data_IF_350566926793
#
_entry.id   IF_350566926793
#
_cell.length_a   1.000
_cell.length_b   1.000
_cell.length_c   1.000
_cell.angle_alpha   90.00
_cell.angle_beta   90.00
_cell.angle_gamma   90.00
#
_symmetry.space_group_name_H-M   'P 1'
#
loop_
_entity.id
_entity.type
_entity.pdbx_description
1 polymer ?
#
# COMPACT_ATOMS: atom_id res chain seq x y z
N UNK A 1 -3.21 -13.72 13.53
CA UNK A 1 -2.94 -12.79 12.64
C UNK A 1 -1.63 -13.33 11.52
N UNK A 2 -1.49 -12.95 10.06
CA UNK A 2 -0.42 -13.27 9.55
C UNK A 2 -0.45 -12.27 8.57
N UNK A 3 0.65 -11.90 8.35
CA UNK A 3 1.01 -10.95 7.07
C UNK A 3 2.12 -11.33 5.89
N UNK A 4 1.88 -11.55 5.09
CA UNK A 4 2.97 -12.04 3.83
C UNK A 4 2.81 -11.11 2.70
N UNK A 5 4.17 -11.39 2.25
CA UNK A 5 4.55 -11.15 0.77
C UNK A 5 3.51 -12.13 -0.77
N UNK A 6 2.31 -11.40 -1.33
CA UNK A 6 2.00 -12.19 -1.89
C UNK A 6 3.09 -12.52 -3.72
N UNK A 7 2.97 -13.62 -3.35
CA UNK A 7 4.22 -14.02 -4.50
C UNK A 7 3.62 -14.55 -6.06
N UNK A 8 2.17 -15.77 -5.56
CA UNK A 8 1.65 -16.59 -6.36
C UNK A 8 0.79 -15.48 -7.35
N UNK A 9 0.01 -16.09 -8.48
CA UNK A 9 -0.70 -15.51 -9.42
C UNK A 9 -2.34 -15.41 -8.65
N UNK A 10 -2.49 -16.90 -7.60
CA UNK A 10 -3.62 -17.10 -6.17
C UNK A 10 -3.54 -15.95 -5.85
N UNK A 11 -2.85 -15.61 -5.12
CA UNK A 11 -2.19 -14.40 -4.11
C UNK A 11 -3.19 -13.09 -4.64
N UNK A 12 -2.30 -12.78 -5.72
CA UNK A 12 -2.67 -11.77 -6.46
C UNK A 12 -4.17 -11.71 -6.85
N UNK A 13 -4.74 -12.34 -7.35
CA UNK A 13 -6.22 -12.72 -7.69
C UNK A 13 -7.11 -12.12 -6.28
N UNK A 14 -7.00 -13.43 -5.24
CA UNK A 14 -7.40 -13.29 -3.91
C UNK A 14 -7.47 -11.55 -4.03
N UNK A 15 -6.14 -10.85 -4.03
CA UNK A 15 -5.87 -9.49 -3.33
C UNK A 15 -6.78 -8.39 -4.00
N UNK A 16 -7.23 -8.97 -5.23
CA UNK A 16 -7.65 -7.66 -5.93
C UNK A 16 -9.48 -7.92 -5.77
N UNK A 17 -9.78 -8.69 -5.32
CA UNK A 17 -11.54 -8.13 -4.59
C UNK A 17 -11.13 -7.05 -3.52
N UNK A 18 -10.19 -6.72 -3.28
CA UNK A 18 -10.01 -6.32 -1.79
C UNK A 18 -9.40 -4.83 -3.03
N UNK A 19 -7.98 -4.73 -3.22
CA UNK A 19 -8.00 -3.40 -4.22
C UNK A 19 -8.94 -2.74 -4.69
N UNK A 20 -9.48 -3.84 -5.52
CA UNK A 20 -11.09 -2.96 -6.63
C UNK A 20 -11.64 -2.21 -5.27
N UNK A 21 -11.97 -2.20 -4.26
CA UNK A 21 -12.33 -1.20 -3.07
C UNK A 21 -12.23 0.15 -3.15
N UNK A 22 -10.60 -0.12 -3.34
CA UNK A 22 -9.79 1.52 -3.49
C UNK A 22 -9.69 2.33 -4.71
N UNK A 23 -9.88 1.06 -5.89
CA UNK A 23 -9.81 1.56 -7.18
C UNK A 23 -10.56 0.94 -7.83
N UNK A 24 -11.95 1.58 -7.92
CA UNK A 24 -13.26 1.19 -8.34
C UNK A 24 -13.00 0.64 -10.09
N UNK A 25 -12.51 1.44 -10.47
CA UNK A 25 -12.22 1.10 -11.92
C UNK A 25 -11.69 0.39 -12.65
N UNK A 26 -10.58 -0.29 -11.78
CA UNK A 26 -9.83 -1.33 -12.39
C UNK A 26 -10.15 -2.83 -11.91
N UNK A 27 -10.36 -2.93 -13.33
CA UNK A 27 -10.75 -4.44 -13.71
C UNK A 27 -9.60 -5.74 -13.67
N UNK A 28 -9.91 -6.58 -13.30
CA UNK A 28 -9.01 -7.84 -13.34
C UNK A 28 -7.88 -7.93 -14.08
N UNK A 29 -8.46 -8.00 -15.06
CA UNK A 29 -7.34 -7.54 -16.55
C UNK A 29 -6.63 -6.83 -16.53
N UNK A 30 -6.66 -5.54 -16.12
CA UNK A 30 -6.04 -4.50 -16.41
C UNK A 30 -5.08 -4.47 -15.06
N UNK A 31 -5.68 -4.91 -13.82
CA UNK A 31 -5.02 -5.14 -13.06
C UNK A 31 -3.63 -5.98 -12.67
N UNK A 32 -3.90 -7.52 -13.04
CA UNK A 32 -2.91 -8.21 -13.68
C UNK A 32 -1.68 -7.93 -14.66
N UNK A 33 -2.21 -7.13 -15.48
CA UNK A 33 -1.34 -6.27 -16.44
C UNK A 33 -0.24 -5.70 -15.55
N UNK A 34 -1.02 -5.09 -15.43
CA UNK A 34 0.04 -3.79 -14.61
C UNK A 34 0.84 -4.05 -13.20
N UNK A 35 0.02 -5.19 -12.71
CA UNK A 35 0.96 -5.45 -11.39
C UNK A 35 2.05 -6.54 -11.79
N UNK A 36 2.23 -6.71 -12.98
CA UNK A 36 3.40 -7.40 -13.94
C UNK A 36 4.58 -6.81 -14.54
N UNK A 37 4.14 -5.67 -14.47
CA UNK A 37 4.74 -4.70 -14.87
C UNK A 37 5.49 -3.75 -13.70
N UNK A 38 4.16 -3.63 -12.90
CA UNK A 38 4.87 -2.80 -11.66
C UNK A 38 5.53 -3.67 -10.92
N UNK A 39 5.92 -4.84 -10.63
CA UNK A 39 6.75 -5.40 -10.02
C UNK A 39 7.87 -5.84 -10.57
N UNK A 40 7.94 -5.88 -12.15
CA UNK A 40 9.64 -5.56 -12.62
C UNK A 40 10.49 -4.23 -12.02
N UNK A 41 9.43 -3.51 -11.99
CA UNK A 41 10.20 -2.14 -11.32
C UNK A 41 9.98 -2.08 -9.34
N UNK A 42 10.20 -2.88 -9.15
CA UNK A 42 10.19 -2.89 -7.64
C UNK A 42 8.99 -3.38 -6.31
N UNK A 43 7.80 -2.84 -7.46
CA UNK A 43 6.34 -2.83 -6.56
C UNK A 43 6.53 -4.62 -5.48
N UNK A 44 5.87 -4.23 -4.76
CA UNK A 44 5.81 -5.81 -3.91
C UNK A 44 4.03 -5.36 -3.21
N UNK A 45 3.48 -6.69 -3.16
CA UNK A 45 2.23 -6.63 -2.74
C UNK A 45 2.39 -7.15 -1.44
N UNK A 46 1.48 -7.28 -0.27
CA UNK A 46 1.61 -7.64 1.25
C UNK A 46 -0.30 -8.12 1.29
N UNK A 47 -0.30 -8.97 2.02
CA UNK A 47 -1.63 -9.07 2.40
C UNK A 47 -1.66 -8.83 4.00
N UNK A 48 -2.68 -9.16 4.90
CA UNK A 48 -3.12 -9.35 6.24
C UNK A 48 -4.07 -10.55 5.88
N UNK A 49 -3.73 -11.41 6.86
CA UNK A 49 -4.61 -12.55 6.71
C UNK A 49 -5.16 -12.81 8.41
N UNK A 50 -6.66 -13.05 8.91
CA UNK A 50 -7.05 -13.20 10.04
C UNK A 50 -7.88 -14.38 9.61
N UNK A 51 -7.54 -15.55 10.38
CA UNK A 51 -8.31 -16.97 10.46
C UNK A 51 -8.37 -17.56 8.54
N UNK A 52 -7.13 -17.11 7.96
CA UNK A 52 -6.73 -17.78 6.48
C UNK A 52 -7.72 -16.87 5.86
N UNK A 53 -8.31 -15.74 6.17
CA UNK A 53 -9.37 -14.61 5.59
C UNK A 53 -8.39 -13.53 5.13
N UNK A 54 -8.17 -13.07 3.80
CA UNK A 54 -7.29 -12.54 3.60
C UNK A 54 -8.04 -10.92 3.83
N UNK A 55 -7.76 -10.24 4.72
CA UNK A 55 -8.69 -8.95 5.40
C UNK A 55 -8.15 -7.48 5.15
N UNK A 56 -6.52 -7.07 4.48
CA UNK A 56 -6.18 -6.08 4.12
C UNK A 56 -5.17 -6.38 3.30
N UNK A 57 -4.57 -5.20 2.51
CA UNK A 57 -3.59 -4.53 1.13
C UNK A 57 -3.11 -3.78 1.30
N UNK A 58 -1.70 -3.93 0.74
CA UNK A 58 -0.57 -3.14 0.75
C UNK A 58 0.29 -3.31 -0.55
N UNK A 59 0.46 -2.26 -0.96
CA UNK A 59 0.95 -2.16 -2.40
C UNK A 59 1.61 -1.15 -2.29
N UNK A 60 3.54 -1.91 -2.34
CA UNK A 60 4.50 -0.84 -2.44
C UNK A 60 5.57 -0.97 -3.15
N UNK A 61 6.76 0.14 -3.87
CA UNK A 61 7.41 0.01 -4.40
C UNK A 61 8.77 0.89 -4.01
N UNK A 62 9.75 0.23 -4.28
CA UNK A 62 11.40 0.75 -4.38
C UNK A 62 11.29 2.05 -4.65
N UNK A 63 11.61 3.34 -4.63
CA UNK A 63 12.19 4.32 -5.42
C UNK A 63 13.25 4.62 -4.65
N UNK A 64 14.27 5.79 -5.68
CA UNK A 64 15.20 6.30 -5.58
C UNK A 64 14.92 7.89 -5.55
N UNK A 65 15.41 9.12 -5.20
CA UNK A 65 15.68 10.06 -5.40
C UNK A 65 16.47 11.02 -4.62
N UNK A 66 16.53 12.20 -4.70
CA UNK A 66 17.60 13.38 -4.24
C UNK A 66 16.98 13.73 -3.16
N UNK A 67 15.76 13.82 -2.47
CA UNK A 67 15.45 14.25 -1.07
C UNK A 67 14.99 13.05 -0.39
N UNK A 68 14.22 11.84 -0.99
CA UNK A 68 14.12 11.06 -0.33
C UNK A 68 15.15 9.82 0.20
N UNK A 69 16.19 9.99 -0.75
CA UNK A 69 17.03 8.59 -0.90
C UNK A 69 16.84 7.29 -1.66
N UNK A 70 17.24 6.26 -1.24
CA UNK A 70 16.49 4.62 -1.38
C UNK A 70 15.11 4.77 -0.27
N UNK A 71 14.20 4.83 -0.62
CA UNK A 71 12.58 4.43 0.28
C UNK A 71 12.21 3.81 -0.55
N UNK A 72 11.07 3.47 0.00
CA UNK A 72 9.56 2.45 -0.25
C UNK A 72 8.49 3.79 -0.02
N UNK A 73 7.44 3.59 -1.44
CA UNK A 73 6.51 4.11 -1.66
C UNK A 73 5.33 3.74 -1.42
N UNK A 74 4.23 4.20 -0.61
CA UNK A 74 3.16 3.28 -0.40
C UNK A 74 1.95 3.66 -1.86
N UNK A 75 2.03 2.73 -2.69
CA UNK A 75 0.78 3.40 -3.92
C UNK A 75 -0.30 2.69 -2.76
N UNK A 76 -0.74 1.72 -2.41
CA UNK A 76 -2.11 1.48 -2.08
C UNK A 76 -1.94 0.54 -0.53
N UNK A 77 -3.09 1.19 -0.27
CA UNK A 77 -3.14 0.40 1.65
C UNK A 77 -4.62 0.69 1.53
N UNK A 78 -5.47 -0.56 1.89
CA UNK A 78 -7.03 -0.50 2.03
C UNK A 78 -7.51 -2.49 2.24
N UNK A 79 -8.26 -1.84 3.46
CA UNK A 79 -8.46 -2.59 4.54
C UNK A 79 -10.24 -2.98 3.64
N UNK A 80 -10.41 -4.40 3.79
CA UNK A 80 -11.75 -4.91 3.02
C UNK A 80 -12.54 -4.49 3.77
N UNK A 81 -13.68 -4.15 3.18
CA UNK A 81 -15.29 -3.08 3.85
C UNK A 81 -15.67 -3.64 4.76
N UNK A 82 -15.48 -4.99 5.26
CA UNK A 82 -16.19 -5.53 6.03
C UNK A 82 -15.51 -5.79 6.94
N UNK A 83 -14.17 -5.11 7.43
CA UNK A 83 -13.22 -4.96 8.27
C UNK A 83 -12.97 -3.74 8.64
N UNK A 84 -13.06 -2.73 8.47
CA UNK A 84 -12.62 -1.62 8.95
C UNK A 84 -12.61 -0.91 10.22
N UNK A 85 -12.13 -0.32 10.73
CA UNK A 85 -12.33 0.62 11.71
C UNK A 85 -11.37 -0.47 13.12
N UNK A 86 -10.53 -1.44 13.04
CA UNK A 86 -10.66 -2.64 14.03
C UNK A 86 -8.67 -2.96 13.65
N UNK A 87 -8.15 -1.54 13.11
CA UNK A 87 -6.53 -1.25 13.34
C UNK A 87 -5.87 -2.40 12.45
N UNK A 88 -6.48 -3.05 11.19
CA UNK A 88 -5.77 -3.92 10.45
C UNK A 88 -4.94 -3.10 9.48
N UNK A 89 -5.22 -1.96 8.87
CA UNK A 89 -4.54 -0.84 7.98
C UNK A 89 -3.10 -0.57 8.98
N UNK A 90 -3.39 -0.44 9.83
CA UNK A 90 -2.28 0.47 11.05
C UNK A 90 -1.39 -1.15 11.14
N UNK A 91 -2.06 -2.12 11.65
CA UNK A 91 -1.05 -3.66 11.60
C UNK A 91 -0.14 -3.58 10.27
N UNK A 92 -0.68 -3.40 9.25
CA UNK A 92 0.26 -3.93 8.12
C UNK A 92 0.58 -3.51 7.60
N UNK A 93 0.64 -1.67 7.61
CA UNK A 93 1.30 -0.91 7.45
C UNK A 93 2.60 -0.52 8.36
N UNK A 94 2.51 -1.03 9.49
CA UNK A 94 3.69 -1.09 10.74
C UNK A 94 4.01 -2.22 10.59
N UNK A 95 3.74 -3.79 10.03
CA UNK A 95 4.61 -4.47 9.22
C UNK A 95 5.66 -3.87 8.23
N UNK A 96 5.22 -3.23 7.45
CA UNK A 96 5.84 -2.35 6.18
C UNK A 96 6.65 -1.27 6.40
N UNK A 97 6.73 -0.75 7.72
CA UNK A 97 7.50 0.04 8.25
C UNK A 97 8.38 -0.87 8.69
N UNK A 98 8.90 -1.57 9.50
CA UNK A 98 9.40 -2.72 9.78
C UNK A 98 10.51 -3.35 8.90
N UNK A 99 9.60 -3.61 7.72
CA UNK A 99 10.22 -4.83 6.80
C UNK A 99 11.07 -3.55 5.75
N UNK A 100 10.71 -2.60 5.52
CA UNK A 100 11.53 -0.98 4.82
C UNK A 100 12.61 -1.06 5.73
N UNK A 101 12.84 -0.68 6.54
CA UNK A 101 13.40 -0.64 7.79
C UNK A 101 14.72 -1.61 7.26
N UNK A 102 14.91 -2.96 7.55
CA UNK A 102 15.13 -3.97 7.66
C UNK A 102 15.71 -4.07 6.54
N UNK A 103 15.46 -3.87 5.08
CA UNK A 103 15.48 -3.69 3.71
C UNK A 103 16.48 -2.61 3.11
N UNK A 104 16.55 -1.58 4.35
CA UNK A 104 17.75 -0.63 4.33
C UNK A 104 17.22 1.00 3.50
N UNK A 105 15.46 1.12 3.50
CA UNK A 105 15.04 2.12 3.36
C UNK A 105 15.36 3.24 3.86
N UNK A 106 15.55 4.61 3.69
CA UNK A 106 15.68 5.67 4.11
C UNK A 106 14.31 6.30 4.99
N UNK A 107 13.69 6.40 3.88
CA UNK A 107 12.07 6.76 4.06
C UNK A 107 11.14 5.89 4.27
N UNK A 108 9.84 6.17 4.34
CA UNK A 108 8.94 5.01 3.43
C UNK A 108 7.62 6.67 3.04
N UNK A 109 7.26 6.84 2.15
CA UNK A 109 6.57 7.89 1.62
C UNK A 109 5.06 7.69 1.03
N UNK A 110 4.37 8.28 1.08
CA UNK A 110 2.43 8.17 0.42
C UNK A 110 1.79 9.34 -0.12
N UNK A 111 1.33 9.22 -0.65
CA UNK A 111 0.46 10.21 -1.12
C UNK A 111 -1.18 9.97 -0.54
N UNK A 112 -1.82 10.89 -0.33
CA UNK A 112 -3.35 10.65 -0.01
C UNK A 112 -4.29 12.13 -0.40
N UNK A 113 -5.16 12.30 -1.16
CA UNK A 113 -5.74 13.36 -1.92
C UNK A 113 -5.91 14.39 -0.35
N UNK A 114 -6.18 15.94 -1.34
CA UNK A 114 -6.34 16.87 -0.22
C UNK A 114 -7.84 16.33 0.27
N UNK A 115 -8.90 15.94 0.13
CA UNK A 115 -10.12 16.31 0.53
C UNK A 115 -9.82 14.95 1.48
N UNK A 116 -9.02 13.99 2.13
CA UNK A 116 -9.19 12.59 2.73
C UNK A 116 -8.47 13.04 3.98
N UNK A 117 -9.23 14.13 5.07
CA UNK A 117 -8.66 14.87 6.26
C UNK A 117 -8.52 13.60 6.99
N UNK A 118 -9.86 12.73 7.20
CA UNK A 118 -9.69 11.34 7.98
C UNK A 118 -8.12 10.23 8.16
N UNK A 119 -7.94 10.74 6.66
CA UNK A 119 -6.93 9.72 6.46
C UNK A 119 -5.23 10.40 6.55
N UNK A 120 -5.27 11.81 6.52
CA UNK A 120 -4.09 12.85 7.06
C UNK A 120 -4.16 12.43 8.40
N UNK A 121 -5.08 12.75 9.18
CA UNK A 121 -5.02 12.69 11.17
C UNK A 121 -4.33 11.19 11.20
N UNK A 122 -4.76 10.15 10.46
CA UNK A 122 -4.18 8.82 10.66
C UNK A 122 -2.81 9.01 10.60
N UNK A 123 -2.30 9.18 9.09
CA UNK A 123 -1.30 9.17 9.01
C UNK A 123 0.33 10.37 10.10
N UNK A 124 -0.66 11.49 9.88
CA UNK A 124 0.42 12.37 11.04
C UNK A 124 0.32 12.21 12.33
N UNK A 125 -0.68 11.73 13.03
CA UNK A 125 -1.30 12.07 14.46
C UNK A 125 -0.92 10.72 14.73
N UNK A 126 -0.97 9.36 14.18
CA UNK A 126 -1.15 7.61 14.68
C UNK A 126 0.55 7.37 14.48
N UNK A 127 0.60 7.53 13.19
CA UNK A 127 1.91 6.78 12.30
C UNK A 127 3.00 7.93 12.30
N UNK A 128 3.14 8.98 12.47
CA UNK A 128 4.28 10.10 12.85
C UNK A 128 4.89 10.54 11.48
N UNK A 129 4.06 10.41 10.34
CA UNK A 129 4.11 11.09 8.90
C UNK A 129 4.32 12.61 9.28
N UNK A 130 4.92 13.02 8.12
CA UNK A 130 4.99 14.23 7.81
C UNK A 130 4.81 15.15 6.97
N UNK A 131 3.63 15.84 7.13
CA UNK A 131 3.37 16.38 5.33
C UNK A 131 4.34 17.06 4.86
N UNK A 132 4.76 16.53 3.58
CA UNK A 132 6.36 17.75 3.05
C UNK A 132 5.50 18.17 1.87
N UNK A 133 4.38 17.74 1.04
CA UNK A 133 4.13 18.17 -0.01
C UNK A 133 2.75 18.05 -0.55
N UNK A 134 2.80 18.75 -1.66
CA UNK A 134 1.43 18.07 -2.91
C UNK A 134 1.69 17.78 -4.11
N UNK A 135 1.15 17.01 -4.02
CA UNK A 135 1.29 15.89 -5.59
C UNK A 135 0.27 17.01 -6.49
N UNK A 136 1.17 17.25 -7.63
CA UNK A 136 0.18 17.96 -9.20
C UNK A 136 0.35 17.13 -9.97
N UNK A 137 -0.66 16.71 -10.62
CA UNK A 137 -0.62 16.09 -12.21
C UNK A 137 -1.55 16.55 -13.32
N UNK A 138 -1.25 16.13 -14.46
CA UNK A 138 -2.08 16.94 -16.04
C UNK A 138 -1.65 15.24 -16.74
N UNK A 139 -2.90 15.09 -17.31
CA UNK A 139 -3.66 13.96 -17.93
C UNK A 139 -2.60 14.33 -19.40
N UNK A 140 -2.02 13.41 -19.79
CA UNK A 140 -1.75 14.25 -21.32
C UNK A 140 -2.24 13.08 -22.94
#
# INVERSE_FOLDING_TARGET
MTIKQLTTQEEWVEAYAIMVQLRRELTLENYLQLLGEMMKDGYSLFALYKNKEMVAVAGVSWRINFYNKRHIFVYDLVTHEAYRSRGYGEKLLAYIHQWSKENGAHYIALESGVQRNNAHRFYEERLGYEKWCHSFRKEL
#
